data_IF_865863603148
#
_entry.id   IF_865863603148
#
_cell.length_a   1.000
_cell.length_b   1.000
_cell.length_c   1.000
_cell.angle_alpha   90.00
_cell.angle_beta   90.00
_cell.angle_gamma   90.00
#
_symmetry.space_group_name_H-M   'P 1'
#
loop_
_entity.id
_entity.type
_entity.pdbx_description
1 polymer ?
#
# COMPACT_ATOMS: atom_id res chain seq x y z
N UNK A 1 4.72 -16.14 -9.76
CA UNK A 1 4.93 -15.89 -10.64
C UNK A 1 3.68 -14.65 -10.56
N UNK A 2 4.68 -13.12 -10.59
CA UNK A 2 4.33 -11.84 -9.79
C UNK A 2 4.56 -11.00 -11.06
N UNK A 3 3.77 -9.90 -11.59
CA UNK A 3 4.21 -8.76 -12.22
C UNK A 3 4.28 -9.02 -13.44
N UNK A 4 4.02 -9.72 -14.59
CA UNK A 4 3.99 -9.11 -16.20
C UNK A 4 3.40 -7.78 -16.18
N UNK A 5 3.93 -6.57 -15.84
CA UNK A 5 3.43 -5.00 -16.05
C UNK A 5 2.40 -5.25 -17.68
N UNK A 6 1.64 -5.05 -17.98
CA UNK A 6 0.87 -5.09 -18.39
C UNK A 6 1.28 -4.78 -19.35
N UNK A 7 1.16 -4.77 -20.91
CA UNK A 7 1.45 -3.89 -21.98
C UNK A 7 0.24 -2.79 -22.65
N UNK A 8 0.62 -1.67 -21.63
CA UNK A 8 -0.80 -0.83 -22.31
C UNK A 8 -0.76 -0.51 -23.95
N UNK A 9 -2.24 -0.48 -24.28
CA UNK A 9 -2.28 0.09 -25.95
C UNK A 9 -1.67 1.63 -26.07
N UNK A 10 -1.61 2.01 -27.21
CA UNK A 10 -0.98 2.96 -28.09
C UNK A 10 -1.24 4.71 -27.42
N UNK A 11 -3.08 4.13 -26.85
CA UNK A 11 -3.65 5.12 -26.25
C UNK A 11 -3.44 5.45 -24.63
N UNK A 12 -2.46 4.17 -24.29
CA UNK A 12 -2.61 4.42 -22.61
C UNK A 12 -1.01 4.88 -22.25
N UNK A 13 -0.24 4.99 -23.18
CA UNK A 13 0.89 5.21 -23.29
C UNK A 13 0.83 6.87 -23.81
N UNK A 14 -0.09 7.24 -24.67
CA UNK A 14 -0.59 8.52 -24.38
C UNK A 14 -0.84 9.67 -22.91
N UNK A 15 -1.30 8.61 -22.65
CA UNK A 15 -1.89 9.05 -21.19
C UNK A 15 -1.18 8.87 -19.98
N UNK A 16 -0.22 7.93 -20.08
CA UNK A 16 1.00 8.25 -18.98
C UNK A 16 2.31 8.98 -19.62
N UNK A 17 2.01 9.47 -20.63
CA UNK A 17 3.18 11.00 -21.02
C UNK A 17 2.48 12.41 -20.84
N UNK A 18 1.30 12.44 -20.79
CA UNK A 18 0.84 13.31 -20.22
C UNK A 18 0.45 13.18 -18.50
N UNK A 19 0.23 11.90 -18.09
CA UNK A 19 -0.11 12.30 -16.52
C UNK A 19 1.21 12.44 -15.52
N UNK A 20 2.18 11.76 -16.41
CA UNK A 20 3.71 12.13 -15.84
C UNK A 20 4.32 12.94 -16.07
N UNK A 21 4.33 13.11 -17.28
CA UNK A 21 4.65 14.68 -17.42
C UNK A 21 3.87 15.97 -16.64
N UNK A 22 2.72 15.97 -16.53
CA UNK A 22 2.01 16.82 -15.43
C UNK A 22 2.38 16.83 -14.40
N UNK A 23 2.85 15.53 -13.65
CA UNK A 23 3.43 15.29 -12.28
C UNK A 23 4.50 15.68 -12.45
N UNK A 24 5.40 15.65 -13.06
CA UNK A 24 6.86 16.33 -13.40
C UNK A 24 6.78 18.06 -13.54
N UNK A 25 6.14 18.36 -14.20
CA UNK A 25 6.05 19.80 -14.67
C UNK A 25 4.94 20.75 -13.24
N UNK A 26 4.03 19.87 -12.38
CA UNK A 26 3.70 20.78 -11.14
C UNK A 26 3.91 20.43 -10.22
N UNK A 27 5.18 18.95 -9.89
CA UNK A 27 5.63 19.27 -8.91
C UNK A 27 7.30 19.80 -9.05
N UNK A 28 7.88 20.00 -10.07
CA UNK A 28 8.80 20.27 -10.16
C UNK A 28 9.53 21.87 -10.67
N UNK A 29 8.11 22.02 -11.54
CA UNK A 29 8.11 23.62 -12.01
C UNK A 29 7.43 24.63 -11.16
N UNK A 30 6.37 23.75 -10.12
CA UNK A 30 5.41 25.12 -9.51
C UNK A 30 5.84 24.75 -7.76
N UNK A 31 5.01 23.46 -8.02
CA UNK A 31 4.98 23.13 -5.99
C UNK A 31 6.11 23.02 -5.18
N UNK A 32 7.54 22.93 -5.60
CA UNK A 32 9.15 23.07 -5.24
C UNK A 32 9.30 24.50 -5.21
N UNK A 33 9.28 24.99 -5.75
CA UNK A 33 9.99 26.57 -6.70
C UNK A 33 9.34 27.38 -5.55
N UNK A 34 8.07 27.48 -5.28
CA UNK A 34 6.97 27.65 -4.33
C UNK A 34 7.19 27.87 -2.71
N UNK A 35 7.37 26.13 -2.81
CA UNK A 35 7.81 25.59 -1.23
C UNK A 35 9.27 26.50 -0.70
N UNK A 36 9.82 26.24 -1.49
CA UNK A 36 11.52 26.60 -0.99
C UNK A 36 12.55 27.74 -1.79
N UNK A 37 11.28 28.98 -2.05
CA UNK A 37 11.79 30.13 -2.91
C UNK A 37 12.51 29.82 -3.40
N UNK A 38 12.87 28.89 -4.47
CA UNK A 38 14.02 28.75 -5.98
C UNK A 38 13.48 29.35 -6.64
N UNK A 39 14.79 30.03 -7.40
CA UNK A 39 14.17 30.22 -8.79
C UNK A 39 13.87 29.90 -9.83
N UNK A 40 12.70 29.82 -10.38
CA UNK A 40 11.60 29.20 -11.54
C UNK A 40 12.48 28.45 -12.70
N UNK A 41 12.55 26.86 -12.30
CA UNK A 41 13.09 26.27 -12.90
C UNK A 41 12.63 25.90 -14.94
N UNK A 42 13.28 26.46 -15.29
CA UNK A 42 12.53 25.99 -16.91
C UNK A 42 12.77 24.59 -17.34
N UNK A 43 13.39 23.68 -16.92
CA UNK A 43 14.03 22.69 -17.15
C UNK A 43 12.73 21.52 -16.93
N UNK A 44 11.66 22.00 -16.00
CA UNK A 44 10.27 20.72 -16.17
C UNK A 44 9.72 21.11 -16.66
N UNK A 45 9.35 22.35 -17.18
CA UNK A 45 8.64 22.64 -18.31
C UNK A 45 9.10 22.30 -19.94
N UNK A 46 10.29 21.94 -19.95
CA UNK A 46 11.27 21.53 -20.98
C UNK A 46 10.83 20.19 -21.17
N UNK A 47 10.99 19.01 -19.91
CA UNK A 47 10.75 17.82 -19.76
C UNK A 47 9.26 17.71 -19.91
N UNK A 48 8.36 18.07 -19.71
CA UNK A 48 6.92 17.92 -20.33
C UNK A 48 6.54 18.52 -21.76
N UNK A 49 7.36 18.88 -21.94
CA UNK A 49 7.32 19.42 -23.61
C UNK A 49 7.85 18.08 -24.87
N UNK A 50 8.51 17.58 -24.10
CA UNK A 50 9.75 16.29 -24.80
C UNK A 50 8.75 15.09 -24.42
N UNK A 51 8.31 15.43 -23.39
CA UNK A 51 7.25 13.60 -23.17
C UNK A 51 5.78 13.81 -23.66
N UNK A 52 5.31 15.09 -23.48
CA UNK A 52 3.90 15.59 -24.55
C UNK A 52 4.05 15.47 -25.78
N UNK A 53 5.06 15.68 -26.21
CA UNK A 53 5.41 15.35 -27.73
C UNK A 53 5.81 14.02 -28.15
N UNK A 54 6.96 13.30 -27.26
CA UNK A 54 6.70 12.22 -27.27
C UNK A 54 5.78 11.27 -27.36
N UNK A 55 4.83 11.38 -26.47
CA UNK A 55 3.10 10.71 -26.35
C UNK A 55 2.40 11.39 -27.30
N UNK A 56 2.54 11.96 -28.09
CA UNK A 56 1.70 12.24 -29.51
C UNK A 56 2.37 12.11 -30.54
N UNK A 57 3.31 12.15 -30.79
CA UNK A 57 4.57 11.37 -32.13
C UNK A 57 4.59 9.55 -32.56
N UNK A 58 4.95 9.19 -31.07
CA UNK A 58 5.74 8.28 -30.89
C UNK A 58 5.43 7.74 -29.40
N UNK A 59 3.95 7.11 -28.80
CA UNK A 59 3.68 6.87 -28.16
C UNK A 59 4.46 5.00 -27.47
N UNK A 60 4.94 4.34 -28.35
CA UNK A 60 5.18 3.24 -28.22
C UNK A 60 6.76 3.16 -27.60
N UNK A 61 7.92 4.35 -27.99
CA UNK A 61 8.66 5.01 -27.74
C UNK A 61 8.74 5.31 -25.95
N UNK A 62 7.75 5.20 -25.25
CA UNK A 62 7.38 5.49 -23.86
C UNK A 62 7.44 4.12 -23.21
N UNK A 63 7.19 3.39 -23.87
CA UNK A 63 7.17 1.32 -23.67
C UNK A 63 8.40 1.69 -22.01
N UNK A 64 9.79 1.95 -22.85
CA UNK A 64 10.51 1.76 -21.25
C UNK A 64 11.05 2.07 -20.18
N UNK A 65 10.31 3.71 -20.56
CA UNK A 65 9.83 4.62 -19.43
C UNK A 65 9.00 4.04 -18.69
N UNK A 66 8.06 3.81 -18.78
CA UNK A 66 6.58 3.02 -18.17
C UNK A 66 7.08 2.06 -17.46
N UNK A 67 7.66 1.02 -18.17
CA UNK A 67 8.30 -0.32 -17.18
C UNK A 67 8.89 0.44 -16.46
N UNK A 68 9.94 1.07 -16.37
CA UNK A 68 10.60 1.56 -15.15
C UNK A 68 9.68 1.84 -14.44
N UNK A 69 9.27 3.19 -14.44
CA UNK A 69 8.23 3.01 -13.45
C UNK A 69 7.03 3.04 -12.44
N UNK A 70 7.00 1.42 -13.11
CA UNK A 70 5.92 0.93 -12.83
C UNK A 70 6.42 -0.08 -12.27
N UNK A 71 7.60 -0.44 -12.20
CA UNK A 71 9.07 -1.37 -11.64
C UNK A 71 8.97 -0.80 -9.94
N UNK A 72 9.93 0.58 -10.32
CA UNK A 72 9.76 1.53 -9.33
C UNK A 72 8.26 1.59 -7.95
N UNK A 73 7.14 2.07 -8.74
CA UNK A 73 5.89 1.53 -8.11
C UNK A 73 6.00 0.70 -7.23
N UNK A 74 5.66 -0.70 -7.95
CA UNK A 74 5.77 -1.71 -7.64
C UNK A 74 6.94 -1.97 -6.13
N UNK A 75 8.07 -1.82 -5.86
CA UNK A 75 9.16 -1.44 -5.05
C UNK A 75 8.61 -0.99 -3.84
N UNK A 76 7.88 0.47 -4.28
CA UNK A 76 7.82 1.17 -3.26
C UNK A 76 6.15 0.76 -2.57
N UNK A 77 5.20 0.24 -3.25
CA UNK A 77 4.21 -0.66 -3.20
C UNK A 77 4.59 -1.63 -2.09
N UNK A 78 5.48 -2.53 -2.37
CA UNK A 78 6.11 -3.58 -1.40
C UNK A 78 6.62 -3.18 -0.34
N UNK A 79 6.85 -1.86 0.09
CA UNK A 79 7.62 -1.34 1.15
C UNK A 79 6.29 -0.53 1.77
N UNK A 80 5.30 0.32 1.20
CA UNK A 80 4.49 1.14 1.70
C UNK A 80 3.46 0.46 2.87
N UNK A 81 3.06 -0.86 1.76
CA UNK A 81 2.12 -2.18 2.41
C UNK A 81 2.19 -2.26 3.53
N UNK A 82 3.69 -3.18 4.12
CA UNK A 82 3.69 -3.58 5.17
C UNK A 82 3.71 -2.94 6.09
N UNK A 83 4.22 -1.07 6.24
CA UNK A 83 4.32 0.20 6.93
C UNK A 83 3.22 0.21 7.36
N UNK A 84 1.99 0.12 6.09
CA UNK A 84 0.78 0.68 6.43
C UNK A 84 0.10 0.08 7.36
N UNK A 85 0.46 -1.37 7.17
CA UNK A 85 -0.30 -2.40 8.23
C UNK A 85 0.57 -2.69 9.37
N UNK A 86 1.98 -2.14 9.57
CA UNK A 86 2.41 -2.33 10.92
C UNK A 86 2.07 -1.21 11.92
N UNK A 87 1.51 0.18 11.48
CA UNK A 87 1.45 1.55 11.46
C UNK A 87 -0.44 1.43 12.75
N UNK A 88 -1.20 0.71 11.33
CA UNK A 88 -2.18 0.34 11.88
C UNK A 88 -2.52 -0.72 13.25
N UNK A 89 -1.48 -1.88 13.18
CA UNK A 89 -1.48 -2.30 14.15
C UNK A 89 -1.25 -1.96 15.42
N UNK A 90 0.15 -1.23 15.10
CA UNK A 90 0.55 -0.66 16.70
C UNK A 90 0.00 0.78 17.25
N UNK A 91 -0.97 1.20 16.24
CA UNK A 91 -1.85 2.00 16.45
C UNK A 91 -3.34 1.70 17.02
N UNK A 92 -3.64 0.45 16.83
CA UNK A 92 -5.05 0.01 17.30
C UNK A 92 -5.34 -1.06 17.42
N UNK A 93 -4.68 -2.11 17.29
CA UNK A 93 -4.34 -3.72 18.10
C UNK A 93 -3.62 -3.75 19.25
N UNK A 94 -1.80 -3.42 18.93
CA UNK A 94 -0.86 -3.09 20.00
C UNK A 94 -1.45 -2.14 21.66
N UNK A 95 -2.03 -0.98 21.14
CA UNK A 95 -2.38 -0.23 22.27
C UNK A 95 -3.54 -0.68 23.18
N UNK A 96 -4.62 -1.64 22.63
CA UNK A 96 -5.79 -2.61 23.38
C UNK A 96 -5.12 -3.85 23.73
N UNK A 97 -4.23 -4.26 23.12
CA UNK A 97 -3.54 -5.30 23.82
C UNK A 97 -2.90 -4.89 25.40
N UNK A 98 -2.26 -3.91 25.40
CA UNK A 98 -1.51 -3.38 26.26
C UNK A 98 -2.28 -2.91 27.61
N UNK A 99 -3.84 -1.90 27.20
CA UNK A 99 -4.66 -2.02 28.18
C UNK A 99 -5.28 -3.06 28.61
N UNK A 100 -5.46 -4.15 27.81
CA UNK A 100 -5.98 -5.42 28.55
C UNK A 100 -5.02 -5.85 29.57
N UNK A 101 -4.09 -6.41 29.14
CA UNK A 101 -3.08 -6.61 30.36
C UNK A 101 -2.88 -5.92 31.27
N UNK A 102 -2.91 -4.44 31.13
CA UNK A 102 -2.47 -3.62 32.33
C UNK A 102 -3.85 -3.84 33.42
N UNK A 103 -4.94 -3.68 32.77
CA UNK A 103 -6.26 -4.28 33.63
C UNK A 103 -6.17 -5.90 34.06
N UNK A 104 -5.86 -6.25 33.80
CA UNK A 104 -5.31 -8.00 34.06
C UNK A 104 -6.02 -9.23 33.25
N UNK A 105 -6.92 -8.40 32.08
CA UNK A 105 -7.47 -9.33 31.40
C UNK A 105 -6.78 -10.12 30.47
N UNK A 106 -7.13 -11.17 30.51
CA UNK A 106 -6.42 -12.20 29.98
C UNK A 106 -7.04 -13.14 29.23
N UNK A 107 -8.24 -12.75 27.96
CA UNK A 107 -9.17 -13.94 27.30
C UNK A 107 -8.68 -14.79 27.28
N UNK A 108 -7.53 -15.09 27.12
CA UNK A 108 -6.72 -16.29 26.13
C UNK A 108 -6.18 -17.05 27.33
N UNK A 109 -6.45 -16.77 28.66
CA UNK A 109 -5.81 -17.66 29.96
C UNK A 109 -4.35 -17.97 29.61
N UNK A 110 -3.41 -17.12 28.77
CA UNK A 110 -2.11 -17.87 28.62
C UNK A 110 -1.23 -17.82 30.00
N UNK A 111 -1.43 -17.24 31.25
CA UNK A 111 -0.65 -17.33 32.10
C UNK A 111 -0.97 -19.63 32.35
N UNK A 112 0.54 -19.75 32.27
CA UNK A 112 0.75 -21.03 32.70
C UNK A 112 0.30 -21.16 34.26
N UNK A 113 -0.59 -22.17 34.50
CA UNK A 113 -0.96 -22.57 36.11
C UNK A 113 -0.83 -23.70 36.24
N UNK A 114 0.53 -24.08 37.07
CA UNK A 114 0.96 -24.97 37.63
C UNK A 114 0.39 -25.88 38.55
N UNK A 115 -0.75 -25.29 39.10
CA UNK A 115 -2.09 -26.15 39.67
C UNK A 115 -2.62 -27.03 39.06
N UNK A 116 -3.23 -27.02 38.07
CA UNK A 116 -4.03 -27.82 37.13
C UNK A 116 -3.34 -28.47 36.63
N UNK A 117 -3.93 -30.09 36.65
CA UNK A 117 -3.68 -31.26 36.23
C UNK A 117 -3.63 -30.98 34.44
N UNK A 118 -4.87 -30.31 33.88
CA UNK A 118 -5.01 -30.36 32.66
C UNK A 118 -5.65 -29.39 32.16
N UNK A 119 -5.15 -28.22 31.04
CA UNK A 119 -5.85 -27.04 30.50
C UNK A 119 -7.07 -27.48 29.38
N UNK A 120 -7.01 -28.92 29.18
CA UNK A 120 -8.47 -28.96 28.72
C UNK A 120 -9.54 -28.56 29.10
N UNK A 121 -11.06 -27.91 28.65
CA UNK A 121 -12.00 -27.41 29.19
C UNK A 121 -12.45 -28.54 28.26
N UNK A 122 -13.77 -29.39 28.94
CA UNK A 122 -14.83 -29.84 29.15
C UNK A 122 -15.58 -29.34 27.93
N UNK A 123 -15.57 -29.88 26.74
CA UNK A 123 -17.10 -29.93 25.43
C UNK A 123 -18.23 -29.68 26.86
N UNK A 124 -19.04 -28.63 26.79
CA UNK A 124 -20.28 -28.73 27.21
C UNK A 124 -20.51 -29.65 26.07
N UNK A 125 -21.96 -30.24 26.71
CA UNK A 125 -22.55 -30.99 26.00
C UNK A 125 -23.92 -30.08 25.16
N UNK A 126 -23.53 -30.49 23.76
CA UNK A 126 -24.69 -29.64 22.91
C UNK A 126 -25.46 -30.14 22.78
N UNK A 127 -26.92 -29.85 23.70
CA UNK A 127 -28.35 -29.88 23.45
C UNK A 127 -28.36 -30.56 22.08
N UNK A 128 -29.37 -32.08 21.93
CA UNK A 128 -29.82 -32.66 20.64
C UNK A 128 -30.38 -31.29 19.65
N UNK A 129 -31.33 -30.57 20.52
CA UNK A 129 -32.06 -29.95 19.69
C UNK A 129 -30.50 -28.74 18.51
N UNK A 130 -29.26 -28.77 18.59
CA UNK A 130 -28.30 -28.51 17.74
C UNK A 130 -28.23 -29.29 16.88
N UNK A 131 -28.27 -30.19 16.75
CA UNK A 131 -28.20 -31.26 15.67
C UNK A 131 -29.06 -31.49 14.51
N UNK A 132 -30.37 -31.24 15.19
CA UNK A 132 -31.59 -30.16 13.87
C UNK A 132 -31.25 -29.40 13.17
N UNK A 133 -30.46 -27.94 13.54
CA UNK A 133 -30.35 -26.94 13.39
C UNK A 133 -29.00 -26.45 13.84
N UNK A 134 -27.82 -26.76 12.47
CA UNK A 134 -26.41 -26.62 13.25
C UNK A 134 -26.23 -24.99 12.60
N UNK A 135 -26.70 -23.93 12.76
CA UNK A 135 -26.33 -23.02 12.20
C UNK A 135 -27.80 -21.72 13.20
#
# INVERSE_FOLDING_TARGET
>A
MHGVIETLDAAGYRRFGFEFGAIIAVFFGLLLPWAWDLGWPLWPWIAFGVLAIAALAVPMALKPVHYGWMTIGHWIGKITTPIVLAVMFYLLIFPCSVIMKLFGHDPMRRKLDTDVDSYRLDSKENPEANLEYPF
#
